data_IF_115595004383
#
_entry.id   IF_115595004383
#
_cell.length_a   1.000
_cell.length_b   1.000
_cell.length_c   1.000
_cell.angle_alpha   90.00
_cell.angle_beta   90.00
_cell.angle_gamma   90.00
#
_symmetry.space_group_name_H-M   'P 1'
#
loop_
_entity.id
_entity.type
_entity.pdbx_description
1 polymer ?
#
# COMPACT_ATOMS: atom_id res chain seq x y z
N UNK A 1 36.12 25.42 42.38
CA UNK A 1 35.72 24.33 41.74
C UNK A 1 33.95 24.05 41.71
N UNK A 2 33.49 24.51 40.68
CA UNK A 2 31.92 24.13 40.34
C UNK A 2 31.92 23.13 39.31
N UNK A 3 31.78 22.05 39.22
CA UNK A 3 31.27 20.90 38.80
C UNK A 3 30.27 21.36 37.28
N UNK A 4 30.90 20.99 36.35
CA UNK A 4 30.10 20.54 34.76
C UNK A 4 28.32 20.26 35.10
N UNK A 5 27.93 21.05 34.57
CA UNK A 5 26.21 20.81 33.32
C UNK A 5 26.71 20.75 31.94
N UNK A 6 27.33 20.46 31.31
CA UNK A 6 26.74 20.03 29.70
C UNK A 6 25.24 19.66 29.44
N UNK A 7 24.82 20.57 29.44
CA UNK A 7 23.21 20.14 28.87
C UNK A 7 23.14 19.49 27.09
N UNK A 8 23.61 18.09 26.96
CA UNK A 8 23.14 17.54 26.05
C UNK A 8 21.77 17.96 25.81
N UNK A 9 21.24 18.92 24.93
CA UNK A 9 19.75 18.57 23.99
C UNK A 9 19.74 17.34 23.31
N UNK A 10 19.75 15.80 23.27
CA UNK A 10 19.52 15.17 22.98
C UNK A 10 17.77 15.35 22.37
N UNK A 11 17.57 16.29 21.57
CA UNK A 11 16.25 15.67 20.77
C UNK A 11 16.11 14.77 19.78
N UNK A 12 15.27 13.93 20.63
CA UNK A 12 14.91 12.60 19.95
C UNK A 12 13.75 13.21 19.30
N UNK A 13 14.10 14.04 18.05
CA UNK A 13 13.06 14.63 16.91
C UNK A 13 12.35 12.95 17.19
N UNK A 14 10.82 13.19 17.43
CA UNK A 14 9.49 12.31 17.83
C UNK A 14 9.51 11.95 16.26
N UNK A 15 10.03 11.21 15.56
CA UNK A 15 9.42 10.15 14.31
C UNK A 15 8.27 9.47 14.99
N UNK A 16 7.29 10.46 14.88
CA UNK A 16 6.04 9.71 15.46
C UNK A 16 5.97 8.43 14.99
N UNK A 17 5.60 7.23 15.72
CA UNK A 17 5.06 6.11 15.06
C UNK A 17 4.02 6.32 14.58
N UNK A 18 3.42 6.84 14.67
CA UNK A 18 2.33 7.35 13.80
C UNK A 18 2.40 7.55 12.10
N UNK A 19 3.52 8.41 11.77
CA UNK A 19 3.27 9.04 10.35
C UNK A 19 4.24 7.70 9.39
N UNK A 20 3.89 6.27 9.77
CA UNK A 20 4.42 5.45 8.99
C UNK A 20 3.92 4.08 9.22
N UNK A 21 2.41 4.13 9.25
CA UNK A 21 1.74 2.43 8.91
C UNK A 21 2.01 2.94 6.96
N UNK A 22 3.06 1.59 7.28
CA UNK A 22 2.93 1.21 5.53
C UNK A 22 1.93 0.25 4.96
N UNK A 23 1.21 1.21 4.16
CA UNK A 23 0.24 0.59 3.52
C UNK A 23 0.30 -0.69 3.24
N UNK A 24 -0.78 -1.71 3.56
CA UNK A 24 -0.55 -3.36 3.25
C UNK A 24 -1.86 -4.12 2.49
N UNK A 25 -1.36 -5.31 1.67
CA UNK A 25 -2.87 -5.52 0.88
C UNK A 25 -2.63 -5.30 -0.32
N UNK A 26 -3.52 -5.42 -0.92
CA UNK A 26 -3.40 -5.81 -2.52
C UNK A 26 -4.70 -4.72 -3.31
N UNK A 27 -4.09 -4.67 -4.17
CA UNK A 27 -4.68 -3.27 -5.13
C UNK A 27 -4.98 -4.12 -6.28
N UNK A 28 -6.22 -3.81 -6.74
CA UNK A 28 -6.76 -4.76 -8.27
C UNK A 28 -7.17 -3.34 -8.93
N UNK A 29 -6.54 -3.73 -10.38
CA UNK A 29 -6.83 -2.60 -10.99
C UNK A 29 -7.16 -2.51 -11.92
N UNK A 30 -8.81 -2.50 -12.53
CA UNK A 30 -9.46 -2.58 -14.19
C UNK A 30 -8.48 -1.86 -15.40
N UNK A 31 -8.13 -2.48 -16.27
CA UNK A 31 -7.53 -1.89 -17.36
C UNK A 31 -8.51 -1.95 -18.67
N UNK A 32 -9.29 -0.90 -18.59
CA UNK A 32 -10.47 -0.95 -19.59
C UNK A 32 -9.93 -1.47 -20.90
N UNK A 33 -9.02 -0.10 -21.44
CA UNK A 33 -8.43 -0.38 -23.11
C UNK A 33 -7.83 -1.72 -23.39
N UNK A 34 -7.05 -2.30 -22.13
CA UNK A 34 -6.36 -3.11 -21.93
C UNK A 34 -7.00 -4.89 -22.25
N UNK A 35 -7.99 -5.03 -21.78
CA UNK A 35 -8.72 -5.68 -21.40
C UNK A 35 -8.38 -6.91 -20.27
N UNK A 36 -7.65 -6.49 -19.49
CA UNK A 36 -6.91 -6.68 -18.40
C UNK A 36 -7.39 -6.44 -17.00
N UNK A 37 -7.05 -6.90 -15.74
CA UNK A 37 -6.15 -6.51 -14.67
C UNK A 37 -5.26 -6.55 -13.89
N UNK A 38 -4.79 -5.64 -13.09
CA UNK A 38 -3.43 -5.57 -12.78
C UNK A 38 -3.73 -5.77 -11.36
N UNK A 39 -3.24 -6.95 -10.46
CA UNK A 39 -2.73 -7.06 -9.25
C UNK A 39 -1.50 -6.82 -8.61
N UNK A 40 -1.90 -5.64 -7.63
CA UNK A 40 -0.23 -4.88 -6.81
C UNK A 40 -0.18 -5.15 -5.62
N UNK A 41 0.96 -5.43 -4.99
CA UNK A 41 1.42 -5.61 -3.82
C UNK A 41 1.46 -3.75 -3.25
N UNK A 42 0.59 -3.51 -2.15
CA UNK A 42 0.67 -2.00 -1.90
C UNK A 42 2.22 -1.84 -1.30
N UNK A 43 2.66 -2.88 -0.28
CA UNK A 43 3.82 -2.36 0.26
C UNK A 43 4.82 -2.16 -0.24
N UNK A 44 5.32 -2.86 -1.46
CA UNK A 44 6.46 -2.70 -2.73
C UNK A 44 6.20 -1.88 -3.54
N UNK A 45 4.84 -1.64 -3.90
CA UNK A 45 4.11 -1.03 -4.94
C UNK A 45 4.59 -2.16 -6.33
N UNK A 46 4.60 -3.27 -5.88
CA UNK A 46 5.27 -4.11 -7.55
C UNK A 46 4.03 -4.52 -8.01
N UNK A 47 3.54 -4.69 -9.26
CA UNK A 47 2.58 -6.06 -9.98
C UNK A 47 3.21 -7.16 -9.67
N UNK A 48 1.95 -7.82 -8.66
CA UNK A 48 2.17 -9.46 -8.75
C UNK A 48 1.54 -9.99 -9.81
N UNK A 49 0.77 -9.73 -10.53
CA UNK A 49 0.06 -10.03 -11.57
C UNK A 49 -0.72 -9.15 -12.62
N UNK A 50 -0.89 -9.93 -13.96
CA UNK A 50 -1.62 -9.11 -14.88
C UNK A 50 -2.92 -10.48 -15.36
N UNK A 51 -3.80 -9.97 -15.69
CA UNK A 51 -5.14 -11.45 -15.23
C UNK A 51 -5.34 -10.52 -17.08
N UNK A 52 -5.89 -11.43 -18.22
CA UNK A 52 -6.70 -11.30 -19.15
C UNK A 52 -8.09 -11.40 -19.09
N UNK A 53 -9.32 -10.49 -18.84
CA UNK A 53 -10.75 -10.12 -18.84
C UNK A 53 -11.35 -10.09 -20.08
N UNK A 54 -10.71 -10.81 -21.28
CA UNK A 54 -11.14 -10.92 -22.73
C UNK A 54 -11.91 -9.23 -23.33
N UNK A 55 -12.75 -8.91 -22.60
CA UNK A 55 -13.09 -7.42 -22.48
C UNK A 55 -12.88 -6.22 -21.77
N UNK A 56 -13.07 -4.90 -22.19
CA UNK A 56 -12.88 -4.10 -21.13
C UNK A 56 -13.12 -3.82 -19.71
N UNK A 57 -12.48 -4.38 -18.78
CA UNK A 57 -13.60 -4.17 -17.33
C UNK A 57 -13.54 -2.77 -16.68
N UNK A 58 -15.18 -2.54 -16.54
CA UNK A 58 -15.33 -0.86 -15.66
C UNK A 58 -15.31 -0.94 -13.69
N UNK A 59 -15.67 -2.77 -13.66
CA UNK A 59 -16.15 -2.56 -12.34
C UNK A 59 -15.37 -3.51 -11.53
N UNK A 60 -14.95 -3.26 -10.10
CA UNK A 60 -14.24 -4.60 -9.59
C UNK A 60 -15.05 -4.55 -7.72
N UNK A 61 -15.51 -5.63 -7.44
CA UNK A 61 -15.99 -6.11 -6.09
C UNK A 61 -15.27 -6.91 -5.52
N UNK A 62 -14.90 -7.11 -4.04
CA UNK A 62 -14.38 -7.58 -3.41
C UNK A 62 -14.80 -7.85 -1.95
N UNK A 63 -14.96 -9.55 -1.85
CA UNK A 63 -15.95 -10.33 -1.02
C UNK A 63 -15.13 -9.33 0.62
N UNK A 64 -15.73 -9.68 1.50
CA UNK A 64 -16.11 -8.97 2.75
C UNK A 64 -14.21 -9.82 3.33
N UNK A 65 -13.82 -10.96 2.69
CA UNK A 65 -12.71 -11.82 3.35
C UNK A 65 -11.78 -11.18 2.98
N UNK A 66 -11.65 -10.94 1.86
CA UNK A 66 -10.55 -10.06 0.40
C UNK A 66 -10.16 -11.76 -0.29
N UNK A 67 -10.76 -12.76 0.11
CA UNK A 67 -10.65 -14.27 -0.61
C UNK A 67 -10.77 -14.06 -2.04
N UNK A 68 -11.83 -13.39 -2.54
CA UNK A 68 -12.62 -13.25 -3.92
C UNK A 68 -12.56 -11.43 -4.21
N UNK A 69 -12.23 -11.54 -5.41
CA UNK A 69 -12.87 -10.45 -6.27
C UNK A 69 -13.32 -10.85 -7.73
N UNK A 70 -14.34 -9.91 -8.21
CA UNK A 70 -15.37 -10.39 -9.40
C UNK A 70 -15.25 -8.99 -9.80
N UNK A 71 -14.91 -9.22 -11.52
CA UNK A 71 -14.63 -8.24 -12.55
C UNK A 71 -15.57 -8.48 -13.84
N UNK A 72 -16.36 -7.00 -13.79
CA UNK A 72 -17.51 -7.00 -14.87
C UNK A 72 -16.88 -5.80 -16.04
#
# INVERSE_FOLDING_TARGET
MSRAVALAILCISGTSLAAQQRATGTIIASNMNAASVSILDVASGTTLATVATGNGPHEVAVSHSGKWAVVA
#
